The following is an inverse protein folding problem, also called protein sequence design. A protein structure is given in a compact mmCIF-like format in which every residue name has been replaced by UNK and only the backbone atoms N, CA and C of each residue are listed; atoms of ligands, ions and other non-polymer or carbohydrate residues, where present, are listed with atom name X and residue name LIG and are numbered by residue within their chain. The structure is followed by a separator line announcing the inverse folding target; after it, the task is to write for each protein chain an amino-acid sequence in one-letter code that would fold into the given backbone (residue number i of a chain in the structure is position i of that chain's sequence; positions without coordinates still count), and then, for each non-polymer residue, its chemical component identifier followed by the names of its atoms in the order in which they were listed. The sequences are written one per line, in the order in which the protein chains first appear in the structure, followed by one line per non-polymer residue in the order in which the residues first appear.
data_IF_872124321416
#
_entry.id   IF_872124321416
#
_cell.length_a   1.000
_cell.length_b   1.000
_cell.length_c   1.000
_cell.angle_alpha   90.00
_cell.angle_beta   90.00
_cell.angle_gamma   90.00
#
_symmetry.space_group_name_H-M   'P 1'
#
loop_
_entity.id
_entity.type
_entity.pdbx_description
1 polymer ?
#
# COMPACT_ATOMS: atom_id res chain seq x y z
N UNK A 1 -2.77 14.36 -1.00
CA UNK A 1 -2.92 12.91 -2.11
C UNK A 1 -3.70 11.87 -1.39
N UNK A 2 -3.74 11.82 0.11
CA UNK A 2 -4.63 10.31 0.45
C UNK A 2 -5.51 10.62 0.31
N UNK A 3 -6.17 11.54 0.78
CA UNK A 3 -8.00 11.90 0.67
C UNK A 3 -8.43 11.66 -0.77
N UNK A 4 -7.33 12.01 -1.71
CA UNK A 4 -8.25 11.73 -2.82
C UNK A 4 -8.52 10.52 -3.32
N UNK A 5 -7.68 9.20 -2.69
CA UNK A 5 -7.90 8.01 -2.55
C UNK A 5 -8.48 7.55 -1.35
N UNK A 6 -9.29 8.20 -0.78
CA UNK A 6 -10.04 7.53 -0.08
C UNK A 6 -9.20 7.22 1.39
N UNK A 7 -7.87 8.11 1.35
CA UNK A 7 -7.45 6.89 3.03
C UNK A 7 -6.89 8.08 4.05
N UNK A 8 -7.15 7.31 4.38
CA UNK A 8 -6.84 8.42 6.61
C UNK A 8 -6.13 7.37 7.05
N UNK A 9 -5.44 8.26 7.96
CA UNK A 9 -4.13 7.47 9.34
C UNK A 9 -4.70 7.93 10.22
N UNK A 10 -4.97 7.49 11.12
CA UNK A 10 -5.13 7.19 12.71
C UNK A 10 -3.53 7.78 12.92
N UNK A 11 -2.39 7.42 12.62
CA UNK A 11 -1.41 7.58 13.51
C UNK A 11 -0.63 7.94 12.03
N UNK A 12 0.41 9.24 12.05
CA UNK A 12 1.38 9.66 11.07
C UNK A 12 3.00 9.55 11.50
N UNK A 13 3.44 8.23 11.81
CA UNK A 13 4.64 8.08 12.54
C UNK A 13 5.90 8.10 11.44
N UNK A 14 7.03 8.64 12.14
CA UNK A 14 8.37 8.93 11.37
C UNK A 14 9.62 8.53 11.78
N UNK A 15 10.51 7.91 10.82
CA UNK A 15 11.83 7.12 11.10
C UNK A 15 12.59 7.91 12.57
N UNK A 16 12.88 9.24 12.25
CA UNK A 16 13.38 10.12 12.62
C UNK A 16 13.31 9.92 14.63
N UNK A 17 12.48 9.58 14.86
CA UNK A 17 11.84 9.34 16.35
C UNK A 17 12.77 8.39 16.91
N UNK A 18 13.35 7.37 16.11
CA UNK A 18 13.61 6.20 16.54
C UNK A 18 15.33 6.22 16.71
N UNK A 19 15.93 7.22 15.88
CA UNK A 19 17.80 7.75 15.48
C UNK A 19 18.21 6.50 17.40
N UNK A 20 17.52 7.40 18.16
CA UNK A 20 18.71 7.24 19.50
C UNK A 20 18.12 6.66 20.38
N UNK A 21 16.54 6.14 19.99
CA UNK A 21 16.64 5.01 21.32
C UNK A 21 16.97 3.63 20.55
N UNK A 22 17.38 3.80 18.74
CA UNK A 22 17.92 2.04 18.06
C UNK A 22 19.72 2.75 18.37
N UNK A 23 20.28 3.98 18.64
CA UNK A 23 21.40 3.44 18.91
C UNK A 23 21.65 3.11 20.78
N UNK A 24 20.64 3.36 21.40
CA UNK A 24 20.68 2.50 22.59
C UNK A 24 20.53 1.34 22.72
N UNK A 25 19.57 0.61 22.24
CA UNK A 25 19.74 -0.76 21.69
C UNK A 25 20.51 -1.35 21.16
N UNK A 26 21.81 -0.81 20.53
CA UNK A 26 22.35 -1.01 19.64
C UNK A 26 23.56 -1.56 20.35
N UNK A 27 23.68 -0.44 21.74
CA UNK A 27 24.58 -0.55 22.93
C UNK A 27 24.47 -1.35 23.98
N UNK A 28 22.89 -1.57 23.98
CA UNK A 28 22.56 -2.48 25.89
C UNK A 28 22.12 -4.00 25.14
N UNK A 29 21.54 -4.09 24.00
CA UNK A 29 20.69 -5.61 23.58
C UNK A 29 22.05 -6.68 23.54
N UNK A 30 21.49 -7.58 24.74
CA UNK A 30 22.66 -8.75 24.96
C UNK A 30 22.68 -9.44 23.67
N UNK A 31 21.60 -9.53 22.46
CA UNK A 31 22.12 -10.17 21.37
C UNK A 31 23.07 -9.65 20.11
N UNK A 32 23.65 -8.52 20.68
CA UNK A 32 24.46 -7.59 19.73
C UNK A 32 25.99 -8.15 19.26
N UNK A 33 26.53 -8.72 18.40
CA UNK A 33 27.81 -9.49 18.29
C UNK A 33 28.32 -8.30 17.44
N UNK A 34 30.12 -7.86 17.78
CA UNK A 34 30.49 -7.31 16.95
C UNK A 34 31.58 -7.75 15.90
N UNK A 35 31.55 -7.24 14.69
CA UNK A 35 31.63 -8.05 13.39
C UNK A 35 33.31 -7.41 13.74
N UNK A 36 34.18 -7.69 12.34
CA UNK A 36 35.50 -7.80 12.44
C UNK A 36 35.74 -6.29 12.05
N UNK A 37 34.85 -5.51 11.87
CA UNK A 37 35.24 -4.25 11.46
C UNK A 37 34.58 -2.94 12.27
N UNK A 38 34.58 -3.78 12.95
CA UNK A 38 34.07 -2.69 14.60
C UNK A 38 32.29 -2.83 14.28
N UNK A 39 32.16 -3.00 12.66
CA UNK A 39 30.31 -2.95 13.16
C UNK A 39 29.52 -3.90 14.16
N UNK A 40 28.46 -3.69 14.68
CA UNK A 40 27.45 -3.95 15.15
C UNK A 40 26.45 -5.13 14.39
N UNK A 41 26.07 -6.05 14.99
CA UNK A 41 25.33 -7.20 13.98
C UNK A 41 24.57 -8.22 14.68
N UNK A 42 23.49 -8.53 15.03
CA UNK A 42 22.61 -9.81 15.06
C UNK A 42 22.73 -10.62 13.97
N UNK A 43 22.96 -12.09 15.04
CA UNK A 43 22.95 -13.44 14.16
C UNK A 43 21.50 -13.96 14.15
N UNK A 44 20.64 -13.56 12.42
CA UNK A 44 19.39 -14.39 12.43
C UNK A 44 19.55 -15.67 12.20
N UNK A 45 20.78 -16.21 12.45
CA UNK A 45 21.19 -18.00 11.97
C UNK A 45 21.29 -18.10 10.54
N UNK A 46 21.53 -19.21 9.95
CA UNK A 46 21.87 -19.63 8.85
C UNK A 46 21.61 -18.91 7.49
N UNK A 47 20.67 -19.20 7.32
CA UNK A 47 18.94 -18.96 6.73
C UNK A 47 18.95 -17.30 5.97
N UNK A 48 19.17 -16.80 7.19
CA UNK A 48 18.71 -15.23 7.05
C UNK A 48 20.37 -14.36 7.53
N UNK A 49 21.12 -14.75 7.94
CA UNK A 49 22.65 -14.12 8.23
C UNK A 49 22.87 -13.63 9.11
N UNK A 50 23.67 -12.83 9.00
CA UNK A 50 23.68 -11.34 10.52
C UNK A 50 23.37 -10.70 9.54
N UNK A 51 22.21 -9.55 10.66
CA UNK A 51 21.92 -8.25 10.31
C UNK A 51 22.63 -7.19 10.80
N UNK A 52 22.72 -6.08 10.19
CA UNK A 52 23.50 -5.15 10.37
C UNK A 52 23.04 -4.12 11.30
N UNK A 53 23.07 -3.49 12.48
CA UNK A 53 22.65 -3.10 12.98
C UNK A 53 22.54 -1.80 13.20
N UNK A 54 24.58 -1.40 13.35
CA UNK A 54 25.31 -0.15 13.69
C UNK A 54 26.29 -0.54 12.72
N UNK A 55 26.65 0.63 12.53
CA UNK A 55 28.00 0.81 11.86
C UNK A 55 29.08 1.19 12.00
N UNK A 56 30.37 1.00 12.24
CA UNK A 56 31.56 1.50 12.77
C UNK A 56 31.60 2.80 12.70
N UNK A 57 30.99 3.94 12.30
CA UNK A 57 31.07 5.15 12.07
C UNK A 57 29.43 6.00 13.10
N UNK A 58 29.15 4.32 13.56
CA UNK A 58 27.76 4.68 14.89
C UNK A 58 26.66 4.94 14.03
N UNK A 59 26.82 4.92 12.74
CA UNK A 59 25.26 5.57 12.14
C UNK A 59 24.22 4.31 12.20
N UNK A 60 23.17 4.27 12.48
CA UNK A 60 21.87 3.40 12.65
C UNK A 60 21.37 3.36 11.65
N UNK A 61 21.26 1.77 11.05
CA UNK A 61 20.16 1.60 9.94
C UNK A 61 18.86 1.71 9.81
N UNK A 62 18.10 1.14 8.78
CA UNK A 62 16.46 1.23 9.14
C UNK A 62 16.28 0.02 10.01
N UNK A 63 16.89 -0.92 9.82
CA UNK A 63 16.47 -2.05 10.74
C UNK A 63 16.41 -2.03 12.23
N UNK A 64 17.33 -0.90 12.25
CA UNK A 64 17.60 -0.77 14.00
C UNK A 64 16.43 0.09 14.68
N UNK A 65 15.84 1.07 13.61
CA UNK A 65 15.26 2.09 13.91
C UNK A 65 13.36 1.30 13.63
N UNK A 66 13.18 0.50 12.95
CA UNK A 66 12.15 -0.96 12.26
C UNK A 66 11.85 -1.83 13.52
N UNK A 67 13.28 -2.11 14.40
CA UNK A 67 13.23 -2.90 15.94
C UNK A 67 12.58 -2.11 16.67
N UNK A 68 12.83 -0.85 16.60
CA UNK A 68 12.17 0.30 18.13
C UNK A 68 10.75 0.33 17.61
N UNK A 69 10.44 0.59 16.36
CA UNK A 69 9.11 0.96 16.31
C UNK A 69 8.49 -0.18 16.65
N UNK A 70 9.17 -1.45 15.87
CA UNK A 70 8.15 -2.67 16.16
C UNK A 70 7.49 -3.37 18.18
N UNK A 71 8.64 -2.85 18.48
CA UNK A 71 8.91 -2.85 19.97
C UNK A 71 7.72 -1.86 20.37
N UNK A 72 7.80 -0.75 19.97
CA UNK A 72 6.63 0.22 20.35
C UNK A 72 5.11 -0.34 20.03
N UNK A 73 4.93 -0.32 18.56
CA UNK A 73 3.73 -0.76 18.69
C UNK A 73 3.39 -2.17 19.11
N UNK A 74 4.23 -2.66 19.10
CA UNK A 74 3.51 -4.28 20.37
C UNK A 74 3.20 -3.75 21.71
N UNK A 75 4.20 -2.75 22.18
CA UNK A 75 3.83 -2.34 23.82
C UNK A 75 2.31 -1.28 24.03
N UNK A 76 2.41 -0.40 23.12
CA UNK A 76 1.19 0.73 23.14
C UNK A 76 0.12 -0.19 22.49
N UNK A 77 0.04 -0.62 21.33
CA UNK A 77 -1.36 -1.17 20.98
C UNK A 77 -1.63 -2.39 20.86
N UNK A 78 -0.57 -3.33 21.61
CA UNK A 78 -1.13 -4.92 21.99
C UNK A 78 -1.54 -5.20 21.01
N UNK A 79 -1.45 -5.74 20.09
CA UNK A 79 -2.13 -5.82 18.65
C UNK A 79 -2.20 -7.52 18.64
N UNK A 80 -3.41 -8.00 17.70
CA UNK A 80 -3.68 -9.13 17.62
C UNK A 80 -2.79 -9.46 16.54
N UNK A 81 -2.22 -8.48 15.32
CA UNK A 81 -1.72 -8.76 14.04
C UNK A 81 -0.88 -7.61 13.86
N UNK A 82 0.19 -7.17 12.95
CA UNK A 82 0.90 -5.72 12.59
C UNK A 82 1.10 -6.70 11.59
N UNK A 83 0.72 -5.67 10.21
CA UNK A 83 0.60 -6.03 8.60
C UNK A 83 1.53 -4.97 8.18
N UNK A 84 3.10 -5.16 7.91
CA UNK A 84 3.62 -4.33 6.94
C UNK A 84 3.59 -4.82 5.83
N UNK A 85 3.21 -4.14 4.76
CA UNK A 85 2.96 -3.76 2.90
C UNK A 85 4.17 -3.11 2.69
N UNK A 86 5.08 -3.56 2.08
CA UNK A 86 6.39 -3.19 1.77
C UNK A 86 6.57 -3.87 0.52
N UNK A 87 7.49 -3.30 -0.29
CA UNK A 87 7.94 -4.31 -1.45
C UNK A 87 8.39 -5.09 -1.41
N UNK A 88 8.45 -6.53 -2.15
CA UNK A 88 9.54 -7.97 -2.28
C UNK A 88 10.91 -7.41 -2.54
N UNK A 89 11.28 -6.42 -2.47
CA UNK A 89 12.99 -6.33 -2.40
C UNK A 89 13.20 -6.24 -0.95
N UNK A 90 12.38 -6.06 -0.31
CA UNK A 90 12.83 -5.76 1.58
C UNK A 90 12.42 -7.04 1.89
N UNK A 91 12.59 -8.07 1.69
CA UNK A 91 11.62 -9.07 1.83
C UNK A 91 12.69 -9.78 2.77
N UNK A 92 14.21 -10.18 2.56
CA UNK A 92 15.17 -10.25 3.55
C UNK A 92 15.27 -9.73 4.98
N UNK A 93 14.75 -7.86 4.28
CA UNK A 93 14.77 -7.47 6.09
C UNK A 93 13.83 -7.53 6.51
N UNK A 94 12.43 -8.00 6.56
CA UNK A 94 10.98 -8.35 7.10
C UNK A 94 11.68 -9.61 7.87
N UNK A 95 11.87 -10.30 7.30
CA UNK A 95 12.19 -11.74 7.47
C UNK A 95 13.36 -11.73 9.04
N UNK A 96 14.41 -10.97 9.00
CA UNK A 96 15.31 -10.84 9.57
C UNK A 96 14.87 -9.84 11.22
N UNK A 97 13.78 -8.98 10.63
CA UNK A 97 13.14 -8.47 11.54
C UNK A 97 12.48 -8.77 12.23
N UNK A 98 11.55 -9.86 11.94
CA UNK A 98 10.34 -10.94 12.71
C UNK A 98 11.25 -11.36 13.38
N UNK A 99 12.41 -12.13 12.62
CA UNK A 99 13.15 -13.00 13.20
C UNK A 99 14.33 -12.33 14.31
N UNK A 100 14.35 -11.29 14.13
CA UNK A 100 14.89 -9.90 15.74
C UNK A 100 13.78 -10.24 16.52
N UNK A 101 12.85 -9.80 16.44
CA UNK A 101 11.64 -9.65 17.10
C UNK A 101 11.36 -10.98 17.79
N UNK A 102 11.04 -12.06 17.49
CA UNK A 102 11.38 -13.21 18.16
C UNK A 102 12.10 -13.93 19.01
N UNK A 103 13.08 -13.60 18.78
CA UNK A 103 14.99 -13.70 19.68
C UNK A 103 14.44 -12.38 21.27
N UNK A 104 13.93 -11.35 20.53
CA UNK A 104 13.54 -10.59 21.60
C UNK A 104 12.32 -10.92 22.60
N UNK A 105 11.69 -11.83 22.36
CA UNK A 105 10.30 -12.27 23.15
C UNK A 105 9.29 -12.71 22.59
N UNK A 106 8.81 -11.66 21.62
CA UNK A 106 7.83 -11.29 20.58
C UNK A 106 7.42 -12.43 20.32
N UNK A 107 5.84 -12.40 19.96
CA UNK A 107 5.19 -13.29 19.56
C UNK A 107 5.45 -13.51 18.44
N UNK A 108 5.91 -14.30 17.23
CA UNK A 108 6.18 -13.64 15.77
C UNK A 108 5.13 -14.22 14.91
N UNK A 109 4.20 -15.24 15.42
CA UNK A 109 2.85 -15.42 14.69
C UNK A 109 1.60 -13.84 14.56
N UNK A 110 1.97 -12.81 14.98
CA UNK A 110 1.85 -11.48 15.04
C UNK A 110 1.79 -10.75 13.90
N UNK A 111 3.38 -10.73 13.01
CA UNK A 111 3.83 -10.25 12.27
C UNK A 111 3.32 -10.31 10.66
N UNK A 112 2.66 -9.77 10.23
CA UNK A 112 2.98 -10.37 8.51
C UNK A 112 3.19 -9.66 7.81
N UNK A 113 4.30 -10.39 6.89
CA UNK A 113 4.58 -9.28 5.45
C UNK A 113 4.13 -9.42 4.51
N UNK A 114 3.24 -8.19 3.98
CA UNK A 114 2.60 -8.39 2.53
C UNK A 114 2.84 -7.48 1.52
N UNK A 115 4.23 -8.78 1.12
CA UNK A 115 5.11 -8.21 -0.48
C UNK A 115 4.18 -7.60 -1.44
N UNK A 116 4.65 -6.75 -2.31
CA UNK A 116 4.54 -6.12 -3.87
C UNK A 116 5.50 -6.39 -4.75
N UNK A 117 4.95 -6.33 -5.90
CA UNK A 117 6.15 -5.94 -6.81
C UNK A 117 6.41 -4.74 -7.63
N UNK A 118 7.36 -4.20 -7.81
CA UNK A 118 7.77 -3.18 -8.01
C UNK A 118 6.96 -2.50 -9.61
N UNK A 119 6.13 -1.44 -9.56
CA UNK A 119 6.18 -0.64 -10.75
C UNK A 119 7.74 -0.54 -11.59
N UNK A 120 7.13 -1.18 -13.09
CA UNK A 120 8.42 -1.22 -13.93
C UNK A 120 8.31 0.17 -14.68
N UNK A 121 9.50 0.72 -15.59
CA UNK A 121 9.72 1.79 -16.10
C UNK A 121 9.50 3.09 -15.51
N UNK A 122 9.98 3.40 -14.27
CA UNK A 122 10.13 4.53 -13.03
C UNK A 122 11.71 4.96 -12.94
N UNK A 123 12.07 5.96 -13.34
CA UNK A 123 13.50 5.96 -13.25
C UNK A 123 14.15 7.27 -12.88
N UNK A 124 14.31 7.86 -11.55
CA UNK A 124 14.95 9.03 -11.73
C UNK A 124 16.50 9.14 -12.25
N UNK A 125 17.09 8.34 -13.25
CA UNK A 125 18.46 8.62 -13.53
C UNK A 125 17.75 8.75 -14.99
N UNK A 126 16.69 8.18 -15.48
CA UNK A 126 16.24 8.61 -17.07
C UNK A 126 15.24 9.34 -16.94
N UNK A 127 15.14 10.44 -15.78
CA UNK A 127 13.97 11.37 -15.93
C UNK A 127 12.64 10.94 -16.42
N UNK A 128 12.38 9.63 -15.98
CA UNK A 128 11.19 8.77 -16.29
C UNK A 128 10.68 8.77 -14.78
N UNK A 129 10.02 9.54 -13.91
CA UNK A 129 9.85 9.56 -12.55
C UNK A 129 8.24 10.13 -13.29
N UNK A 130 7.64 9.34 -12.94
CA UNK A 130 5.61 10.03 -12.72
C UNK A 130 5.84 10.37 -11.20
N UNK A 131 5.10 11.73 -10.95
CA UNK A 131 4.70 11.74 -9.52
C UNK A 131 2.95 10.88 -9.56
N UNK A 132 2.68 10.75 -8.70
CA UNK A 132 1.27 9.71 -8.07
C UNK A 132 0.52 10.66 -8.85
N UNK A 133 0.60 12.02 -8.46
CA UNK A 133 -0.56 13.33 -9.34
C UNK A 133 -0.22 13.65 -10.58
N UNK A 134 1.07 13.25 -10.87
CA UNK A 134 0.85 13.39 -12.81
C UNK A 134 0.28 12.25 -13.41
N UNK A 135 0.61 10.70 -12.57
CA UNK A 135 -0.50 9.73 -12.77
C UNK A 135 -1.90 9.91 -13.33
N UNK A 136 -2.23 10.98 -11.71
CA UNK A 136 -3.92 10.88 -11.13
C UNK A 136 -4.54 11.50 -12.70
N UNK A 137 -3.57 12.73 -12.81
CA UNK A 137 -4.17 13.91 -14.02
C UNK A 137 -3.91 13.41 -15.43
N UNK A 138 -2.53 12.48 -15.75
CA UNK A 138 -2.87 11.81 -17.06
C UNK A 138 -3.99 10.93 -17.07
N UNK A 139 -4.30 10.40 -16.04
CA UNK A 139 -5.67 9.24 -16.05
C UNK A 139 -7.21 10.43 -16.51
N UNK A 140 -6.87 11.29 -15.60
CA UNK A 140 -7.95 12.11 -15.67
C UNK A 140 -8.37 12.55 -16.78
N UNK A 141 -7.27 13.58 -17.55
CA UNK A 141 -7.66 13.90 -19.42
C UNK A 141 -8.52 13.15 -19.65
N UNK A 142 -7.65 11.29 -20.21
CA UNK A 142 -8.30 10.79 -20.93
C UNK A 142 -9.64 10.26 -20.26
N UNK A 143 -10.12 9.72 -19.20
CA UNK A 143 -11.04 10.27 -18.55
C UNK A 143 -12.35 11.12 -18.89
N UNK A 144 -11.58 12.26 -18.75
CA UNK A 144 -12.43 13.89 -19.17
C UNK A 144 -12.95 14.00 -20.69
N UNK A 145 -11.84 13.67 -21.60
CA UNK A 145 -12.17 13.21 -22.88
C UNK A 145 -12.93 12.09 -23.24
N UNK A 146 -13.12 11.32 -22.72
CA UNK A 146 -14.36 10.91 -22.32
C UNK A 146 -15.78 10.78 -21.80
N UNK A 147 -15.77 11.38 -21.14
CA UNK A 147 -17.08 12.47 -20.47
C UNK A 147 -17.35 13.64 -21.47
N UNK A 148 -16.64 14.42 -21.66
CA UNK A 148 -16.57 15.80 -22.27
C UNK A 148 -18.11 15.99 -22.95
N UNK A 149 -18.27 14.83 -24.52
CA UNK A 149 -19.34 15.66 -25.07
C UNK A 149 -20.83 14.49 -24.51
N UNK A 150 -20.92 13.99 -23.03
CA UNK A 150 -22.21 13.45 -22.79
C UNK A 150 -22.90 14.51 -22.03
N UNK A 151 -23.89 15.05 -22.71
CA UNK A 151 -24.54 15.87 -21.62
C UNK A 151 -25.39 15.39 -20.62
N UNK A 152 -25.83 14.07 -20.30
CA UNK A 152 -25.80 13.39 -19.25
C UNK A 152 -24.47 13.54 -18.35
N UNK A 153 -24.02 13.97 -18.19
CA UNK A 153 -22.44 13.90 -17.07
C UNK A 153 -22.72 15.21 -16.46
N UNK A 154 -22.92 15.76 -15.54
CA UNK A 154 -23.33 16.88 -14.85
C UNK A 154 -22.00 17.63 -14.47
N UNK A 155 -21.47 16.88 -13.47
CA UNK A 155 -19.66 17.50 -13.54
C UNK A 155 -19.04 16.43 -13.82
N UNK A 156 -18.44 17.14 -15.04
CA UNK A 156 -17.13 16.04 -15.85
C UNK A 156 -15.90 16.04 -15.08
N UNK A 157 -15.65 16.83 -14.69
CA UNK A 157 -14.37 16.95 -14.02
C UNK A 157 -14.51 16.01 -12.65
N UNK A 158 -15.15 16.09 -11.82
CA UNK A 158 -15.75 15.15 -10.97
C UNK A 158 -15.44 13.75 -11.20
N UNK A 159 -16.34 13.45 -12.00
CA UNK A 159 -16.29 12.33 -13.11
C UNK A 159 -15.21 11.47 -13.51
N UNK A 160 -14.60 12.59 -14.16
CA UNK A 160 -13.48 11.63 -14.84
C UNK A 160 -12.36 11.24 -13.90
N UNK A 161 -12.46 12.15 -12.68
CA UNK A 161 -11.39 11.90 -11.39
C UNK A 161 -11.93 11.01 -10.84
N UNK A 162 -12.76 10.00 -10.62
CA UNK A 162 -13.65 9.11 -9.98
C UNK A 162 -13.15 7.75 -11.35
N UNK A 163 -13.52 8.04 -12.18
CA UNK A 163 -12.98 7.06 -13.51
C UNK A 163 -11.40 6.64 -13.38
N UNK A 164 -10.96 7.96 -13.29
CA UNK A 164 -9.17 7.81 -12.96
C UNK A 164 -8.81 6.71 -12.11
N UNK A 165 -9.29 7.11 -10.95
CA UNK A 165 -8.90 6.77 -9.72
C UNK A 165 -9.65 4.82 -9.25
N UNK A 166 -11.09 4.90 -10.45
CA UNK A 166 -10.78 3.52 -10.09
C UNK A 166 -10.36 2.56 -11.41
N UNK A 167 -10.07 3.36 -12.36
CA UNK A 167 -9.16 2.59 -13.42
C UNK A 167 -7.96 1.89 -12.62
N UNK A 168 -7.14 2.78 -11.94
CA UNK A 168 -5.89 3.24 -11.29
C UNK A 168 -5.84 1.85 -10.14
N UNK A 169 -6.70 1.87 -9.38
CA UNK A 169 -6.94 1.02 -8.32
C UNK A 169 -7.33 -0.36 -8.93
N UNK A 170 -8.05 -0.40 -9.68
CA UNK A 170 -8.48 -1.85 -10.37
C UNK A 170 -7.58 -2.25 -11.00
N UNK A 171 -6.83 -1.90 -11.94
CA UNK A 171 -5.49 -2.27 -12.43
C UNK A 171 -4.95 -2.46 -11.75
N UNK A 172 -4.79 -2.21 -10.71
CA UNK A 172 -3.33 -2.77 -9.71
C UNK A 172 -3.63 -4.06 -9.22
N UNK A 173 -4.88 -3.44 -8.29
CA UNK A 173 -5.37 -5.08 -7.85
C UNK A 173 -5.63 -6.09 -8.99
N UNK A 174 -6.14 -6.08 -9.75
CA UNK A 174 -6.50 -6.83 -10.99
C UNK A 174 -4.93 -8.17 -10.91
N UNK A 175 -4.35 -7.15 -10.63
CA UNK A 175 -2.89 -8.44 -11.09
C UNK A 175 -2.62 -9.06 -9.38
N UNK A 176 -1.54 -10.13 -9.73
CA UNK A 176 -1.23 -10.90 -8.87
C UNK A 176 -0.24 -10.12 -8.33
N UNK A 177 -0.26 -9.30 -6.54
CA UNK A 177 0.36 -8.64 -6.04
C UNK A 177 2.05 -8.48 -6.09
N UNK A 178 2.72 -9.82 -6.69
CA UNK A 178 3.88 -10.02 -6.52
C UNK A 178 4.79 -9.86 -8.03
N UNK A 179 3.34 -9.86 -9.58
CA UNK A 179 4.07 -9.73 -10.58
C UNK A 179 4.44 -7.93 -10.60
N UNK A 180 5.51 -7.30 -10.79
CA UNK A 180 6.05 -6.44 -11.09
C UNK A 180 4.93 -6.04 -12.76
N UNK A 181 4.83 -4.62 -12.61
CA UNK A 181 3.95 -4.50 -14.08
C UNK A 181 4.57 -3.09 -14.81
N UNK A 182 4.74 -3.12 -16.40
CA UNK A 182 5.05 -1.96 -17.07
C UNK A 182 3.96 -0.83 -16.81
N UNK A 183 4.27 0.54 -16.41
CA UNK A 183 3.89 1.31 -16.34
C UNK A 183 3.53 1.93 -17.51
N UNK A 184 2.15 1.89 -18.66
CA UNK A 184 1.62 3.09 -19.45
C UNK A 184 0.24 3.14 -19.14
N UNK A 185 0.08 4.20 -18.47
CA UNK A 185 -0.95 4.49 -18.29
C UNK A 185 -1.98 4.98 -19.33
N UNK A 186 -1.53 5.94 -19.98
CA UNK A 186 -2.18 6.74 -21.44
C UNK A 186 -2.08 5.53 -22.23
N UNK A 187 -1.37 4.38 -22.68
CA UNK A 187 -2.14 3.58 -23.72
C UNK A 187 -3.04 2.63 -23.39
N UNK A 188 -3.16 2.21 -22.02
CA UNK A 188 -3.76 1.49 -21.45
C UNK A 188 -5.35 2.05 -21.45
N UNK A 189 -5.19 3.45 -20.58
CA UNK A 189 -6.55 4.35 -20.52
C UNK A 189 -6.94 4.39 -21.84
N UNK A 190 -6.11 4.53 -22.42
CA UNK A 190 -6.95 4.85 -23.86
C UNK A 190 -7.45 4.18 -24.89
N UNK A 191 -6.14 2.53 -24.76
CA UNK A 191 -7.13 1.15 -25.51
C UNK A 191 -8.47 1.01 -24.89
N UNK A 192 -8.61 1.15 -23.46
CA UNK A 192 -9.41 0.11 -22.78
C UNK A 192 -11.08 1.52 -22.19
N UNK A 193 -10.95 2.68 -22.75
CA UNK A 193 -11.78 3.75 -22.64
C UNK A 193 -13.44 3.34 -22.24
N UNK A 194 -13.71 3.18 -21.33
CA UNK A 194 -14.57 2.80 -21.04
C UNK A 194 -14.71 1.49 -20.95
N UNK A 195 -14.70 1.13 -21.25
CA UNK A 195 -14.67 -0.41 -21.17
C UNK A 195 -13.84 -1.51 -19.92
N UNK A 196 -12.30 -0.59 -19.33
CA UNK A 196 -11.52 -1.01 -18.56
C UNK A 196 -12.38 -1.61 -17.07
N UNK A 197 -12.24 -2.83 -16.59
CA UNK A 197 -12.96 -3.13 -15.12
C UNK A 197 -13.37 -1.93 -14.77
N UNK A 198 -12.25 -0.94 -14.19
CA UNK A 198 -12.83 0.18 -13.39
C UNK A 198 -14.24 0.98 -13.47
N UNK A 199 -13.58 1.50 -14.82
CA UNK A 199 -14.88 2.25 -15.36
C UNK A 199 -16.35 1.88 -15.05
N UNK A 200 -15.90 0.32 -15.78
CA UNK A 200 -17.48 -0.58 -16.20
C UNK A 200 -17.66 -1.11 -14.55
N UNK A 201 -17.14 -0.90 -12.85
CA UNK A 201 -17.68 -1.23 -12.15
C UNK A 201 -18.24 -0.05 -12.33
N UNK A 202 -18.04 1.37 -12.00
CA UNK A 202 -18.31 2.34 -11.54
C UNK A 202 -19.80 2.61 -12.79
N UNK A 203 -20.12 1.99 -13.81
CA UNK A 203 -21.11 2.39 -14.74
C UNK A 203 -21.84 1.61 -14.34
N UNK A 204 -21.88 0.19 -13.74
CA UNK A 204 -22.65 -0.75 -13.57
C UNK A 204 -23.36 -0.01 -11.90
N UNK A 205 -22.54 -0.03 -11.18
CA UNK A 205 -22.97 1.07 -10.22
C UNK A 205 -24.27 2.02 -10.64
N UNK A 206 -23.91 3.04 -11.17
CA UNK A 206 -25.04 3.96 -11.56
C UNK A 206 -26.18 3.33 -12.79
N UNK A 207 -26.08 2.03 -13.01
CA UNK A 207 -27.04 1.75 -13.63
C UNK A 207 -28.22 0.73 -13.25
N UNK A 208 -27.73 0.42 -11.86
CA UNK A 208 -28.35 -0.60 -10.88
C UNK A 208 -29.02 0.68 -10.06
N UNK A 209 -28.62 1.49 -9.49
CA UNK A 209 -28.89 3.00 -9.00
C UNK A 209 -30.33 3.11 -9.92
N UNK A 210 -30.01 3.50 -11.21
CA UNK A 210 -30.93 4.21 -11.81
C UNK A 210 -32.16 2.95 -11.92
N UNK A 211 -32.22 1.72 -12.40
CA UNK A 211 -32.98 0.77 -12.15
C UNK A 211 -33.84 0.52 -10.73
N UNK A 212 -33.19 0.78 -9.59
CA UNK A 212 -33.75 1.43 -8.49
C UNK A 212 -34.14 2.19 -8.48
N UNK A 213 -33.93 3.39 -8.69
CA UNK A 213 -34.66 4.89 -8.74
C UNK A 213 -35.82 4.93 -9.45
N UNK A 214 -36.16 3.87 -10.55
CA UNK A 214 -37.46 3.78 -11.31
C UNK A 214 -38.35 2.96 -10.81
N UNK A 215 -38.05 2.01 -10.24
CA UNK A 215 -38.50 0.95 -9.33
C UNK A 215 -38.64 1.02 -8.14
N UNK A 216 -38.70 2.46 -7.82
CA UNK A 216 -39.12 2.70 -6.02
C UNK A 216 -40.09 1.72 -5.64
N UNK A 217 -41.31 1.74 -6.19
CA UNK A 217 -42.71 1.08 -5.08
C UNK A 217 -41.76 -0.62 -5.55
N UNK A 218 -41.21 -0.92 -5.98
CA UNK A 218 -41.40 -2.82 -6.12
C UNK A 218 -40.07 -2.89 -4.73
N UNK A 219 -38.90 -1.62 -4.98
CA UNK A 219 -37.65 -2.14 -3.50
C UNK A 219 -38.13 -1.53 -2.36
N UNK A 220 -38.92 -1.11 -2.18
CA UNK A 220 -39.29 -0.11 -0.45
C UNK A 220 -38.53 -0.99 0.57
N UNK A 221 -38.30 -2.21 0.20
CA UNK A 221 -37.34 -3.10 1.71
C UNK A 221 -36.29 -3.43 1.58
N UNK A 222 -35.45 -2.42 0.97
CA UNK A 222 -34.27 -2.48 0.98
C UNK A 222 -32.84 -1.49 1.18
N UNK A 223 -33.51 0.00 1.41
CA UNK A 223 -32.83 1.25 1.48
C UNK A 223 -31.85 0.85 2.57
N UNK A 224 -31.68 -0.03 3.73
CA UNK A 224 -30.43 -0.24 4.52
C UNK A 224 -29.33 -1.58 3.72
N UNK A 225 -29.51 -2.39 2.97
CA UNK A 225 -28.71 -3.35 2.59
C UNK A 225 -28.15 -2.91 1.36
N UNK A 226 -27.83 -2.28 0.42
CA UNK A 226 -27.88 -1.79 -1.45
C UNK A 226 -26.64 -0.14 -1.10
N UNK A 227 -26.53 0.15 0.28
CA UNK A 227 -25.83 1.16 0.73
C UNK A 227 -24.01 0.55 0.75
N UNK A 228 -23.95 -0.41 -0.05
CA UNK A 228 -22.46 -0.71 -0.21
C UNK A 228 -21.60 -0.13 -1.15
N UNK A 229 -20.85 0.37 -0.30
CA UNK A 229 -19.29 0.83 -0.17
C UNK A 229 -18.54 -0.22 -1.89
N UNK A 230 -19.13 -0.56 -2.66
CA UNK A 230 -19.02 -1.76 -3.51
C UNK A 230 -17.23 -1.50 -3.73
N UNK A 231 -17.14 0.04 -4.27
CA UNK A 231 -15.69 -0.24 -4.59
C UNK A 231 -14.57 -0.47 -3.38
N UNK A 232 -15.51 0.41 -2.32
CA UNK A 232 -14.45 -0.08 -0.58
C UNK A 232 -14.61 -1.77 0.32
N UNK A 233 -15.59 -1.92 -0.19
CA UNK A 233 -15.45 -3.79 0.62
C UNK A 233 -14.79 -4.06 -0.92
N UNK A 234 -14.78 -3.96 -1.76
CA UNK A 234 -13.91 -4.61 -2.91
C UNK A 234 -12.57 -4.51 -2.48
N UNK A 235 -12.04 -3.56 -2.11
CA UNK A 235 -10.65 -3.10 -2.00
C UNK A 235 -10.52 -3.78 -0.69
N UNK A 236 -11.13 -3.53 0.26
CA UNK A 236 -10.91 -4.17 2.01
C UNK A 236 -10.97 -5.49 1.74
N UNK A 237 -11.92 -6.07 1.08
CA UNK A 237 -11.89 -7.60 1.02
C UNK A 237 -11.06 -8.38 -0.16
N UNK A 238 -10.69 -7.50 -1.43
CA UNK A 238 -9.19 -7.95 -1.76
C UNK A 238 -8.13 -7.87 -1.04
N UNK A 239 -7.93 -7.04 -0.31
CA UNK A 239 -6.63 -7.11 0.90
C UNK A 239 -6.73 -7.87 1.72
N UNK A 240 -7.45 -8.56 2.10
CA UNK A 240 -8.50 -9.85 3.16
C UNK A 240 -8.24 -10.83 2.31
N UNK A 241 -8.68 -11.41 1.32
CA UNK A 241 -8.70 -12.36 0.71
C UNK A 241 -7.47 -12.26 -0.64
N UNK A 242 -5.98 -12.45 0.31
CA UNK A 242 -5.18 -12.55 -0.32
C UNK A 242 -4.24 -13.37 0.77
N UNK A 243 -4.76 -13.91 1.73
CA UNK A 243 -4.39 -15.21 2.95
C UNK A 243 -4.77 -16.25 2.25
#
# INVERSE_FOLDING_TARGET
MYKKLNVEFDVYSGESFYNERGKVFANTCDLIEIDEDGSKVIDCGKDLGKALILKNDGATLYITRDIEALKERVEEYKPSKIIYVVSSEQSLHFKQLFKIGEMLGYNKDIFEHVEFGLVKGMSTREGTVHFIDDVIETAQSVFYDFVKDKPDVIDKEKTSLILAISFLVVNDFSAKRIKGYTFDIKKKATTQKGQALGPTIQYTHCRLLSILDVNKDVFDFTRKMILVRLIFLVCQKMLMLSS
#
